data_IF_005213843752
#
_entry.id   IF_005213843752
#
_cell.length_a   1.000
_cell.length_b   1.000
_cell.length_c   1.000
_cell.angle_alpha   90.00
_cell.angle_beta   90.00
_cell.angle_gamma   90.00
#
_symmetry.space_group_name_H-M   'P 1'
#
loop_
_entity.id
_entity.type
_entity.pdbx_description
1 polymer ?
#
# COMPACT_ATOMS: atom_id res chain seq x y z
N UNK A 1 2.11 8.85 4.86
CA UNK A 1 1.41 8.42 3.37
C UNK A 1 -0.09 8.86 3.56
N UNK A 2 -0.66 9.79 2.31
CA UNK A 2 -1.70 10.29 2.06
C UNK A 2 -2.05 9.65 1.16
N UNK A 3 -3.79 9.07 1.21
CA UNK A 3 -4.46 8.59 0.04
C UNK A 3 -6.31 8.31 0.34
N UNK A 4 -6.80 8.95 -0.51
CA UNK A 4 -7.82 8.21 -0.49
C UNK A 4 -8.63 7.01 -0.66
N UNK A 5 -9.14 6.16 0.01
CA UNK A 5 -9.64 5.02 -0.43
C UNK A 5 -11.42 5.09 -0.83
N UNK A 6 -11.35 4.59 -2.36
CA UNK A 6 -13.06 4.93 -2.68
C UNK A 6 -13.33 3.16 -2.43
N UNK A 7 -14.69 2.47 -2.47
CA UNK A 7 -15.05 1.56 -2.59
C UNK A 7 -15.23 1.06 -4.21
N UNK A 8 -15.35 1.79 -4.64
CA UNK A 8 -16.11 1.70 -6.31
C UNK A 8 -15.47 2.79 -7.20
N UNK A 9 -15.61 2.14 -8.22
CA UNK A 9 -15.22 3.34 -9.55
C UNK A 9 -15.82 4.26 -9.59
N UNK A 10 -17.14 4.01 -9.81
CA UNK A 10 -17.91 5.52 -9.74
C UNK A 10 -17.98 6.69 -8.52
N UNK A 11 -16.80 6.04 -7.26
CA UNK A 11 -16.72 6.80 -6.44
C UNK A 11 -15.15 7.57 -6.83
N UNK A 12 -14.44 6.99 -7.28
CA UNK A 12 -13.44 7.34 -7.96
C UNK A 12 -13.88 8.18 -8.87
N UNK A 13 -14.30 8.21 -9.99
CA UNK A 13 -15.07 9.30 -11.39
C UNK A 13 -15.49 10.49 -10.11
N UNK A 14 -16.21 10.12 -9.18
CA UNK A 14 -17.12 11.26 -8.59
C UNK A 14 -16.09 12.21 -8.05
N UNK A 15 -14.66 12.09 -7.33
CA UNK A 15 -13.55 12.80 -6.78
C UNK A 15 -13.51 14.05 -7.83
N UNK A 16 -13.32 13.77 -9.32
CA UNK A 16 -12.38 14.88 -9.85
C UNK A 16 -13.32 14.41 -11.14
N UNK A 17 -13.79 15.51 -11.40
CA UNK A 17 -14.20 16.07 -13.16
C UNK A 17 -13.83 16.38 -14.29
N UNK A 18 -13.44 16.50 -15.68
CA UNK A 18 -12.58 17.14 -16.34
C UNK A 18 -13.58 18.11 -17.13
N UNK A 19 -13.08 18.61 -18.30
CA UNK A 19 -14.35 19.58 -18.83
C UNK A 19 -14.00 18.91 -20.11
N UNK A 20 -14.57 19.31 -20.92
CA UNK A 20 -14.83 18.73 -22.73
C UNK A 20 -13.16 19.07 -22.99
N UNK A 21 -12.53 20.31 -22.36
CA UNK A 21 -10.61 20.49 -23.20
C UNK A 21 -9.84 19.55 -22.23
N UNK A 22 -10.29 18.55 -21.46
CA UNK A 22 -9.64 18.00 -20.64
C UNK A 22 -8.73 18.66 -18.75
N UNK A 23 -9.63 19.75 -19.08
CA UNK A 23 -8.90 20.42 -17.59
C UNK A 23 -9.87 20.17 -16.83
N UNK A 24 -8.98 19.78 -15.39
CA UNK A 24 -10.14 20.21 -14.17
C UNK A 24 -10.97 20.65 -13.66
N UNK A 25 -12.36 20.53 -13.84
CA UNK A 25 -13.37 21.25 -13.08
C UNK A 25 -12.91 21.63 -11.94
N UNK A 26 -12.54 22.42 -11.60
CA UNK A 26 -12.61 22.91 -10.09
C UNK A 26 -13.68 23.47 -8.98
N UNK A 27 -15.03 23.47 -9.87
CA UNK A 27 -16.09 23.17 -8.98
C UNK A 27 -16.53 22.20 -8.47
N UNK A 28 -16.40 21.09 -9.28
CA UNK A 28 -17.08 19.65 -8.64
C UNK A 28 -15.98 19.21 -8.22
N UNK A 29 -16.71 17.90 -7.74
CA UNK A 29 -16.20 17.10 -6.80
C UNK A 29 -15.17 17.15 -5.46
N UNK A 30 -13.77 16.77 -5.36
CA UNK A 30 -13.26 17.26 -3.66
C UNK A 30 -12.94 18.60 -4.16
N UNK A 31 -12.37 18.93 -5.49
CA UNK A 31 -12.29 20.08 -5.36
C UNK A 31 -13.33 21.67 -5.00
N UNK A 32 -14.62 21.35 -5.71
CA UNK A 32 -15.37 21.97 -5.45
C UNK A 32 -15.60 22.18 -3.78
N UNK A 33 -15.69 20.60 -3.25
CA UNK A 33 -16.12 20.32 -1.69
C UNK A 33 -14.92 21.45 -1.28
N UNK A 34 -13.81 21.37 -1.38
CA UNK A 34 -12.35 22.32 -0.47
C UNK A 34 -12.47 23.84 -1.15
N UNK A 35 -13.28 23.56 -1.99
CA UNK A 35 -13.88 25.10 -2.42
C UNK A 35 -14.33 26.03 -1.57
N UNK A 36 -15.51 25.49 -1.11
CA UNK A 36 -16.95 25.75 -0.17
C UNK A 36 -16.08 25.58 0.73
N UNK A 37 -15.01 24.92 1.56
CA UNK A 37 -14.86 25.05 2.60
C UNK A 37 -13.46 25.74 2.94
N UNK A 38 -13.34 26.45 1.93
CA UNK A 38 -12.09 27.84 1.76
C UNK A 38 -10.66 26.67 1.97
N UNK A 39 -10.91 25.51 1.50
CA UNK A 39 -9.58 24.85 1.85
C UNK A 39 -9.54 24.03 0.50
N UNK A 40 -8.77 24.88 -0.82
CA UNK A 40 -8.65 24.43 -2.14
C UNK A 40 -6.94 23.43 -2.01
N UNK A 41 -8.07 22.69 -3.15
CA UNK A 41 -7.03 21.45 -3.36
C UNK A 41 -6.12 21.84 -4.38
N UNK A 42 -4.70 22.25 -4.39
CA UNK A 42 -3.34 21.98 -5.26
C UNK A 42 -2.59 21.04 -5.58
N UNK A 43 -2.49 20.32 -4.37
CA UNK A 43 -1.63 19.86 -5.09
C UNK A 43 -2.29 17.85 -5.36
N UNK A 44 -1.68 17.43 -5.87
CA UNK A 44 -2.27 15.78 -6.31
C UNK A 44 -2.04 15.02 -5.54
N UNK A 45 -3.36 13.95 -5.13
CA UNK A 45 -3.54 13.48 -3.80
C UNK A 45 -3.77 12.08 -4.58
N UNK A 46 -2.68 10.68 -3.94
CA UNK A 46 -3.68 9.44 -4.36
C UNK A 46 -4.70 9.00 -3.77
N UNK A 47 -5.54 8.26 -5.17
CA UNK A 47 -6.66 7.38 -5.03
C UNK A 47 -6.38 6.06 -5.08
N UNK A 48 -6.89 5.24 -4.22
CA UNK A 48 -7.11 3.68 -4.60
C UNK A 48 -8.48 3.16 -4.90
N UNK A 49 -8.82 2.90 -5.91
CA UNK A 49 -10.15 2.49 -5.78
C UNK A 49 -10.16 0.83 -5.54
N UNK A 50 -10.67 0.27 -4.25
CA UNK A 50 -10.86 -0.75 -3.89
C UNK A 50 -11.65 -2.00 -4.88
N UNK A 51 -12.66 -1.54 -5.79
CA UNK A 51 -13.35 -2.70 -6.61
C UNK A 51 -12.08 -2.87 -8.02
N UNK A 52 -11.38 -1.69 -8.00
CA UNK A 52 -10.09 -2.26 -9.28
C UNK A 52 -9.10 -3.14 -8.83
N UNK A 53 -9.30 -3.26 -7.48
CA UNK A 53 -7.83 -4.42 -6.55
C UNK A 53 -7.96 -5.60 -6.85
N UNK A 54 -7.73 -6.34 -7.69
CA UNK A 54 -7.04 -7.49 -7.78
C UNK A 54 -6.91 -8.55 -6.82
N UNK A 55 -7.24 -9.43 -6.47
CA UNK A 55 -7.12 -10.69 -5.19
C UNK A 55 -5.60 -10.91 -5.52
N UNK A 56 -4.74 -10.61 -4.63
CA UNK A 56 -3.25 -11.16 -4.96
C UNK A 56 -3.15 -12.06 -4.03
N UNK A 57 -3.33 -13.72 -4.42
CA UNK A 57 -3.19 -14.79 -3.07
C UNK A 57 -1.68 -14.76 -2.34
N UNK A 58 -1.72 -14.68 -1.15
CA UNK A 58 -0.96 -14.85 -0.11
C UNK A 58 -0.51 -16.28 -0.12
N UNK A 59 0.64 -16.69 -1.40
CA UNK A 59 1.63 -17.77 -0.92
C UNK A 59 2.51 -17.46 -0.21
N UNK A 60 2.26 -17.91 1.06
CA UNK A 60 3.42 -18.04 1.94
C UNK A 60 5.37 -18.17 1.49
N UNK A 61 6.13 -17.59 1.04
CA UNK A 61 7.37 -17.43 0.89
C UNK A 61 7.88 -19.01 2.07
N UNK A 62 8.41 -19.47 1.11
CA UNK A 62 8.79 -20.75 1.11
C UNK A 62 10.32 -20.84 1.23
N UNK A 63 11.51 -20.99 1.84
CA UNK A 63 12.82 -21.02 1.56
C UNK A 63 12.83 -22.42 0.55
N UNK A 64 13.49 -22.73 -0.38
CA UNK A 64 14.19 -23.72 -1.00
C UNK A 64 14.41 -24.36 0.07
N UNK A 65 14.95 -24.15 1.07
CA UNK A 65 15.93 -25.11 2.48
C UNK A 65 15.04 -25.15 3.91
N UNK A 66 13.32 -24.76 3.65
CA UNK A 66 12.78 -24.94 4.94
C UNK A 66 13.31 -23.74 5.78
N UNK A 67 14.68 -23.41 6.53
CA UNK A 67 15.02 -22.55 7.05
C UNK A 67 14.40 -20.70 6.99
N UNK A 68 14.24 -20.71 8.39
CA UNK A 68 14.03 -19.25 8.20
C UNK A 68 15.01 -18.07 8.52
N UNK A 69 15.34 -17.04 7.30
CA UNK A 69 16.52 -16.90 8.16
C UNK A 69 16.65 -15.67 9.02
N UNK A 70 17.96 -15.62 9.80
CA UNK A 70 18.21 -15.09 10.81
C UNK A 70 17.53 -13.29 11.17
N UNK A 71 17.20 -13.26 11.71
CA UNK A 71 16.02 -12.12 12.10
C UNK A 71 15.01 -11.33 11.37
N UNK A 72 14.24 -12.62 10.74
CA UNK A 72 12.70 -12.53 10.24
C UNK A 72 12.14 -12.41 11.24
N UNK A 73 10.98 -11.41 11.10
CA UNK A 73 10.13 -11.52 11.80
C UNK A 73 8.76 -11.17 11.55
N UNK A 74 8.82 -11.50 10.05
CA UNK A 74 7.44 -11.83 9.59
C UNK A 74 7.32 -10.83 8.30
N UNK A 75 5.60 -11.00 7.80
CA UNK A 75 5.67 -9.94 6.61
C UNK A 75 4.82 -8.27 7.22
N UNK A 76 4.94 -7.20 6.67
CA UNK A 76 4.71 -5.86 6.92
C UNK A 76 2.90 -6.37 7.12
N UNK A 77 3.09 -6.79 5.93
CA UNK A 77 1.22 -6.72 5.48
C UNK A 77 0.40 -7.37 6.60
N UNK A 78 0.97 -8.88 7.69
CA UNK A 78 0.98 -9.24 8.61
C UNK A 78 0.65 -8.34 10.11
N UNK A 79 1.68 -7.50 10.08
CA UNK A 79 1.52 -6.86 11.57
C UNK A 79 0.86 -5.44 11.64
N UNK A 80 -0.18 -5.53 10.68
CA UNK A 80 -1.10 -4.33 10.15
C UNK A 80 -2.26 -5.08 11.26
N UNK A 81 -2.45 -3.99 12.49
CA UNK A 81 -3.71 -4.55 13.10
C UNK A 81 -5.08 -3.83 12.11
N UNK A 82 -5.57 -4.59 11.97
CA UNK A 82 -7.25 -3.95 11.22
C UNK A 82 -8.53 -3.87 12.17
N UNK A 83 -9.28 -2.91 12.22
CA UNK A 83 -10.64 -3.31 13.06
C UNK A 83 -11.72 -3.85 12.39
N UNK A 84 -11.97 -4.33 13.13
CA UNK A 84 -12.67 -5.84 13.32
C UNK A 84 -14.57 -5.49 12.06
N UNK A 85 -14.55 -4.03 12.20
CA UNK A 85 -15.71 -3.61 10.93
C UNK A 85 -14.94 -3.42 9.97
N UNK A 86 -14.18 -3.63 9.44
CA UNK A 86 -13.49 -3.44 7.91
C UNK A 86 -12.12 -5.26 7.84
N UNK A 87 -12.64 -6.08 8.63
CA UNK A 87 -12.46 -7.74 8.44
C UNK A 87 -13.16 -8.31 7.77
N UNK A 88 -14.32 -7.74 7.20
CA UNK A 88 -15.29 -8.51 6.25
C UNK A 88 -16.13 -7.71 5.35
N UNK A 89 -16.30 -8.14 4.30
CA UNK A 89 -16.97 -7.17 3.06
C UNK A 89 -17.10 -5.97 3.00
N UNK A 90 -15.74 -6.06 3.14
CA UNK A 90 -15.44 -4.50 2.23
C UNK A 90 -15.63 -4.26 0.75
N UNK A 91 -15.44 -5.50 0.10
CA UNK A 91 -15.33 -5.11 -1.15
C UNK A 91 -16.86 -5.85 -1.86
N UNK A 92 -17.25 -5.59 -3.34
CA UNK A 92 -18.22 -5.59 -3.69
C UNK A 92 -18.30 -7.66 -3.75
N UNK A 93 -17.14 -7.78 -3.80
CA UNK A 93 -16.61 -9.20 -4.20
C UNK A 93 -16.56 -10.22 -2.80
N UNK A 94 -17.06 -10.02 -1.92
CA UNK A 94 -16.66 -10.03 -0.40
C UNK A 94 -15.20 -10.08 0.50
N UNK A 95 -14.42 -9.34 -0.47
CA UNK A 95 -12.79 -9.94 0.13
C UNK A 95 -13.02 -8.46 1.46
N UNK A 96 -11.57 -8.53 2.19
CA UNK A 96 -11.37 -7.62 3.11
C UNK A 96 -10.12 -7.05 3.02
N UNK A 97 -9.48 -5.68 3.61
CA UNK A 97 -8.22 -4.86 3.47
C UNK A 97 -7.10 -5.48 3.16
N UNK A 98 -7.19 -6.72 4.25
CA UNK A 98 -5.65 -7.22 4.06
C UNK A 98 -5.30 -7.83 2.81
N UNK A 99 -5.82 -8.64 1.99
CA UNK A 99 -5.51 -9.22 1.46
C UNK A 99 -5.57 -8.54 -0.41
N UNK A 100 -6.19 -7.00 0.08
CA UNK A 100 -6.34 -6.08 -1.26
C UNK A 100 -5.71 -4.55 -1.04
N UNK A 101 -6.12 -3.95 0.07
CA UNK A 101 -5.57 -2.45 -0.04
C UNK A 101 -4.23 -2.87 1.06
N UNK A 102 -4.13 -3.71 1.73
CA UNK A 102 -2.53 -3.28 2.54
C UNK A 102 -1.82 -4.53 1.85
N UNK A 103 -2.37 -5.74 1.28
CA UNK A 103 -1.40 -6.34 -0.05
C UNK A 103 -0.93 -5.41 -0.88
N UNK A 104 -1.59 -4.97 -1.99
CA UNK A 104 -0.90 -4.12 -2.84
C UNK A 104 -0.74 -2.63 -2.20
N UNK A 105 -0.09 -2.14 -1.26
CA UNK A 105 0.80 -1.28 -0.08
C UNK A 105 2.35 -1.92 -0.32
N UNK A 106 1.88 -2.95 0.61
CA UNK A 106 3.01 -3.49 1.37
C UNK A 106 3.82 -5.02 0.64
N UNK A 107 2.52 -5.43 -0.34
CA UNK A 107 2.94 -7.04 -0.72
C UNK A 107 3.66 -7.62 0.10
N UNK A 108 4.98 -8.48 -0.51
CA UNK A 108 5.67 -9.51 0.45
C UNK A 108 6.86 -8.80 1.21
N UNK A 109 6.76 -7.20 1.41
CA UNK A 109 7.59 -7.03 2.15
C UNK A 109 8.05 -7.90 3.48
N UNK A 110 9.62 -8.00 3.84
CA UNK A 110 9.79 -8.34 4.68
C UNK A 110 10.19 -7.59 5.84
N UNK A 111 10.04 -8.21 6.98
CA UNK A 111 10.28 -7.18 8.01
C UNK A 111 11.42 -8.00 9.05
N UNK A 112 12.61 -7.16 9.55
CA UNK A 112 14.01 -7.70 10.04
C UNK A 112 14.36 -7.38 11.29
N UNK A 113 14.77 -7.93 12.14
CA UNK A 113 15.57 -7.45 13.40
C UNK A 113 16.55 -6.12 13.01
N UNK A 114 17.77 -6.68 12.70
CA UNK A 114 18.49 -5.52 12.59
C UNK A 114 18.60 -5.55 10.62
N UNK A 115 20.05 -4.42 10.58
CA UNK A 115 20.09 -4.31 9.07
C UNK A 115 20.94 -5.65 8.50
N UNK A 116 21.93 -5.99 9.61
CA UNK A 116 22.79 -7.06 9.35
C UNK A 116 21.75 -8.39 8.57
N UNK A 117 20.99 -8.69 9.65
CA UNK A 117 19.98 -9.82 9.26
C UNK A 117 19.41 -9.55 7.93
N UNK A 118 19.18 -8.46 7.60
CA UNK A 118 18.48 -7.99 6.36
C UNK A 118 19.41 -8.33 5.35
N UNK A 119 20.51 -7.74 5.26
CA UNK A 119 21.49 -8.48 4.19
C UNK A 119 22.15 -9.73 3.71
N UNK A 120 22.28 -10.53 5.09
CA UNK A 120 22.09 -11.42 4.94
C UNK A 120 20.75 -12.27 4.40
N UNK A 121 20.26 -11.73 4.28
CA UNK A 121 18.88 -12.43 3.64
C UNK A 121 18.45 -12.19 2.19
N UNK A 122 19.56 -11.29 1.51
CA UNK A 122 19.14 -10.41 0.17
C UNK A 122 18.69 -11.20 -0.90
N UNK A 123 19.22 -12.95 -0.82
CA UNK A 123 19.05 -13.43 -1.87
C UNK A 123 17.67 -13.91 -1.60
N UNK A 124 16.93 -14.03 -0.89
CA UNK A 124 15.52 -14.54 -0.80
C UNK A 124 14.92 -13.21 -0.76
N UNK A 125 15.02 -12.48 -0.47
CA UNK A 125 14.07 -11.06 -0.77
C UNK A 125 13.79 -10.58 -1.81
N UNK A 126 12.44 -10.73 -2.28
CA UNK A 126 11.74 -10.30 -3.69
C UNK A 126 11.26 -9.57 -3.95
N UNK A 127 10.29 -8.52 -2.59
CA UNK A 127 9.66 -7.58 -3.53
C UNK A 127 10.07 -6.21 -2.27
N UNK A 128 10.66 -6.48 -1.34
CA UNK A 128 11.30 -5.35 -0.64
C UNK A 128 11.63 -5.70 1.10
N UNK A 129 12.24 -5.54 1.13
CA UNK A 129 12.34 -5.57 2.90
C UNK A 129 13.20 -4.37 4.01
N UNK A 130 12.62 -4.49 5.07
CA UNK A 130 12.47 -3.34 6.25
C UNK A 130 13.43 -3.88 7.22
N UNK A 131 14.13 -3.37 7.92
CA UNK A 131 14.48 -3.75 9.81
C UNK A 131 14.32 -2.30 10.53
N UNK A 132 14.45 -2.97 11.79
CA UNK A 132 13.74 -1.92 13.19
C UNK A 132 15.00 -1.10 13.06
N UNK A 133 16.15 -1.12 12.69
CA UNK A 133 16.82 -0.53 13.34
C UNK A 133 17.11 0.71 11.49
N UNK A 134 16.59 0.72 10.46
CA UNK A 134 16.40 1.95 10.10
C UNK A 134 16.70 1.48 8.70
N UNK A 135 16.84 0.27 8.23
CA UNK A 135 17.70 -0.25 6.65
C UNK A 135 16.44 -0.47 5.79
N UNK A 136 16.38 -0.05 4.35
CA UNK A 136 15.53 -0.04 3.54
C UNK A 136 15.99 -0.79 2.49
N UNK A 137 15.53 -2.05 1.66
CA UNK A 137 15.97 -2.88 0.65
C UNK A 137 14.16 -2.46 -0.42
N UNK A 138 14.04 -1.31 -1.03
CA UNK A 138 12.90 -1.34 -1.86
C UNK A 138 12.44 -2.27 -2.83
N UNK A 139 13.09 -3.02 -3.33
CA UNK A 139 12.94 -4.00 -4.21
C UNK A 139 14.59 -4.15 -4.92
N UNK A 140 14.55 -5.86 -5.58
CA UNK A 140 16.14 -6.11 -5.75
C UNK A 140 16.53 -5.37 -6.61
N UNK A 141 17.39 -5.13 -6.31
CA UNK A 141 18.80 -3.94 -6.80
C UNK A 141 18.32 -2.62 -6.61
N UNK A 142 17.15 -2.11 -5.71
CA UNK A 142 17.11 -1.43 -5.15
C UNK A 142 17.50 -0.86 -3.63
N UNK A 143 18.63 -0.23 -3.16
CA UNK A 143 18.25 0.12 -1.82
C UNK A 143 18.06 1.69 -1.48
N UNK A 144 18.07 1.54 0.01
CA UNK A 144 17.74 3.23 0.07
C UNK A 144 18.67 3.26 1.03
N UNK A 145 19.67 4.38 0.97
CA UNK A 145 20.94 4.89 2.45
C UNK A 145 20.71 5.97 2.20
N UNK A 146 21.39 6.60 3.62
CA UNK A 146 21.83 7.95 3.94
C UNK A 146 21.03 8.34 5.07
N UNK A 147 20.48 9.38 6.07
CA UNK A 147 20.25 9.49 6.99
C UNK A 147 18.58 10.18 7.08
N UNK A 148 18.37 9.82 8.25
CA UNK A 148 16.21 9.27 8.02
C UNK A 148 16.13 10.53 8.98
#
# INVERSE_FOLDING_TARGET
MLAVVCKTHGGLEALETYDKNGFIDKSSGLHGLGALMGRRLNDRFLVICLENLRRLAMKKPRYLSDEVPSGFLGFAVNMINIDSANLYFVTCTGHELRETLFYKLFSRLQVYKTRADMLQALPVITDGAVSLDGGIIKSVGVSVLGER
#
